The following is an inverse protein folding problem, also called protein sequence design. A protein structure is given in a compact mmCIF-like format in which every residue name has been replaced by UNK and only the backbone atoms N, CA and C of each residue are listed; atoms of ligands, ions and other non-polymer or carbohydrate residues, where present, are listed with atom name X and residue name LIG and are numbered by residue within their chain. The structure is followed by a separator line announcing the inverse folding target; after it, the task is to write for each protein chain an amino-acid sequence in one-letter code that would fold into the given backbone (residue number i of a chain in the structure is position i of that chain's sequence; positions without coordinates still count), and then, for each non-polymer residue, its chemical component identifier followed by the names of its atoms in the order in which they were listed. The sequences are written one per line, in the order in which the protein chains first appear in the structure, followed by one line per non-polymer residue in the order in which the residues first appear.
data_IF_383175258311
#
_entry.id   IF_383175258311
#
_cell.length_a   1.000
_cell.length_b   1.000
_cell.length_c   1.000
_cell.angle_alpha   90.00
_cell.angle_beta   90.00
_cell.angle_gamma   90.00
#
_symmetry.space_group_name_H-M   'P 1'
#
loop_
_entity.id
_entity.type
_entity.pdbx_description
1 polymer ?
#
# COMPACT_ATOMS: atom_id res chain seq x y z
N UNK A 1 -51.32 -40.76 5.26
CA UNK A 1 -50.97 -39.24 5.79
C UNK A 1 -49.61 -39.78 6.04
N UNK A 2 -48.66 -39.48 5.71
CA UNK A 2 -47.21 -39.53 6.41
C UNK A 2 -46.63 -37.82 6.49
N UNK A 3 -46.20 -37.71 7.87
CA UNK A 3 -45.45 -36.66 7.89
C UNK A 3 -43.88 -36.42 7.76
N UNK A 4 -43.92 -35.92 6.65
CA UNK A 4 -42.57 -35.54 6.71
C UNK A 4 -42.09 -34.44 7.28
N UNK A 5 -41.45 -34.78 8.64
CA UNK A 5 -40.37 -33.43 8.85
C UNK A 5 -39.47 -33.10 8.28
N UNK A 6 -39.57 -31.80 8.05
CA UNK A 6 -38.65 -31.00 7.06
C UNK A 6 -37.65 -30.90 8.33
N UNK A 7 -36.23 -31.36 8.15
CA UNK A 7 -35.26 -30.85 9.05
C UNK A 7 -34.88 -29.39 8.98
N UNK A 8 -35.73 -28.60 10.17
CA UNK A 8 -34.98 -27.53 10.64
C UNK A 8 -33.50 -27.29 10.97
N UNK A 9 -33.24 -28.02 9.73
CA UNK A 9 -31.36 -27.03 9.95
C UNK A 9 -31.46 -25.71 10.48
N UNK A 10 -31.30 -25.08 11.24
CA UNK A 10 -30.83 -23.57 11.65
C UNK A 10 -29.22 -23.49 11.52
N UNK A 11 -29.21 -23.05 9.83
CA UNK A 11 -28.14 -22.48 9.42
C UNK A 11 -28.29 -21.31 9.50
N UNK A 12 -27.67 -20.73 11.00
CA UNK A 12 -27.45 -19.54 10.91
C UNK A 12 -26.45 -18.96 10.06
N UNK A 13 -26.88 -18.29 8.94
CA UNK A 13 -26.10 -18.15 8.01
C UNK A 13 -25.43 -16.73 8.61
N UNK A 14 -24.43 -17.02 9.35
CA UNK A 14 -23.55 -16.26 9.83
C UNK A 14 -22.80 -14.96 8.60
N UNK A 15 -23.17 -14.33 8.74
CA UNK A 15 -22.98 -13.16 7.86
C UNK A 15 -21.88 -13.21 7.69
N UNK A 16 -21.32 -12.83 6.00
CA UNK A 16 -19.73 -12.33 5.59
C UNK A 16 -19.19 -11.15 6.40
N UNK A 17 -18.09 -11.09 6.47
CA UNK A 17 -17.41 -10.31 7.17
C UNK A 17 -17.41 -9.15 6.01
N UNK A 18 -17.73 -7.69 6.87
CA UNK A 18 -17.74 -6.70 6.13
C UNK A 18 -16.47 -5.50 6.19
N UNK A 19 -16.34 -4.79 5.30
CA UNK A 19 -15.08 -3.79 5.61
C UNK A 19 -16.17 -2.42 5.90
N UNK A 20 -15.91 -2.76 7.18
CA UNK A 20 -16.64 -1.00 7.68
C UNK A 20 -15.63 0.11 7.20
N UNK A 21 -16.56 0.85 7.22
CA UNK A 21 -15.65 2.37 6.26
C UNK A 21 -15.51 3.41 7.46
N UNK A 22 -15.90 2.88 8.61
CA UNK A 22 -15.75 3.85 9.83
C UNK A 22 -14.04 3.30 10.47
N UNK A 23 -13.87 2.30 10.32
CA UNK A 23 -12.44 1.46 10.52
C UNK A 23 -11.63 2.32 9.41
N UNK A 24 -11.77 2.37 8.27
CA UNK A 24 -11.30 2.85 7.67
C UNK A 24 -10.54 4.14 7.37
N UNK A 25 -11.71 5.12 8.25
CA UNK A 25 -11.67 6.51 8.48
C UNK A 25 -10.96 6.48 9.64
N UNK A 26 -10.69 5.40 10.56
CA UNK A 26 -9.81 5.39 11.80
C UNK A 26 -8.64 5.03 11.72
N UNK A 27 -8.53 4.35 10.46
CA UNK A 27 -6.92 4.82 10.09
C UNK A 27 -5.88 6.28 9.94
N UNK A 28 -6.97 6.73 9.28
CA UNK A 28 -6.59 8.77 9.14
C UNK A 28 -6.07 8.56 10.68
N UNK A 29 -6.45 8.41 12.09
CA UNK A 29 -6.18 8.80 13.45
C UNK A 29 -4.72 9.06 13.36
N UNK A 30 -4.12 8.42 12.60
CA UNK A 30 -2.25 8.78 12.21
C UNK A 30 -1.90 9.98 12.42
N UNK A 31 -3.04 10.56 11.70
CA UNK A 31 -2.79 11.81 11.17
C UNK A 31 -1.87 13.08 11.98
N UNK A 32 -3.16 12.98 13.61
CA UNK A 32 -3.05 13.79 14.27
C UNK A 32 -2.29 13.02 15.09
N UNK A 33 -1.80 11.52 15.33
CA UNK A 33 -1.36 11.17 16.20
C UNK A 33 0.06 11.67 15.97
N UNK A 34 1.03 11.30 14.61
CA UNK A 34 2.15 12.03 14.34
C UNK A 34 2.42 12.75 14.47
N UNK A 35 1.12 14.08 14.30
CA UNK A 35 1.42 15.74 14.55
C UNK A 35 1.76 15.52 16.22
N UNK A 36 0.75 14.63 17.17
CA UNK A 36 1.10 15.84 18.35
C UNK A 36 2.41 14.44 18.84
N UNK A 37 2.66 13.25 18.21
CA UNK A 37 4.29 12.95 18.44
C UNK A 37 5.37 13.99 18.20
N UNK A 38 5.51 14.92 17.04
CA UNK A 38 6.39 15.44 16.89
C UNK A 38 5.73 16.98 17.45
N UNK A 39 4.79 16.88 18.33
CA UNK A 39 4.56 18.40 19.07
C UNK A 39 5.12 18.03 20.30
N UNK A 40 5.14 17.03 20.42
CA UNK A 40 5.93 16.19 22.45
C UNK A 40 7.60 16.14 22.22
N UNK A 41 7.76 15.95 20.74
CA UNK A 41 9.41 16.05 20.71
C UNK A 41 9.56 17.72 20.96
N UNK A 42 8.88 18.60 20.22
CA UNK A 42 9.98 19.52 20.46
C UNK A 42 9.47 20.48 21.86
N UNK A 43 8.41 20.02 22.63
CA UNK A 43 7.82 20.39 23.69
C UNK A 43 8.62 20.06 25.07
N UNK A 44 8.71 18.60 24.76
CA UNK A 44 8.65 17.82 26.14
C UNK A 44 10.23 16.92 25.63
N UNK A 45 11.15 16.48 24.81
CA UNK A 45 12.11 15.58 24.26
C UNK A 45 13.41 16.54 23.27
N UNK A 46 12.95 17.78 23.42
CA UNK A 46 13.81 18.86 22.70
C UNK A 46 14.61 17.78 21.59
N UNK A 47 13.83 17.49 20.45
CA UNK A 47 14.31 17.07 19.42
C UNK A 47 14.28 15.54 19.22
N UNK A 48 14.90 14.77 20.33
CA UNK A 48 15.53 13.49 20.42
C UNK A 48 14.77 12.55 19.54
N UNK A 49 13.69 12.66 19.05
CA UNK A 49 12.75 11.68 17.88
C UNK A 49 13.26 12.07 16.65
N UNK A 50 13.22 13.64 16.57
CA UNK A 50 13.82 13.66 15.05
C UNK A 50 15.28 13.45 14.59
N UNK A 51 15.76 14.05 15.51
CA UNK A 51 17.36 12.76 15.64
C UNK A 51 17.91 11.26 15.89
N UNK A 52 16.58 10.57 16.33
CA UNK A 52 16.86 8.99 16.46
C UNK A 52 16.27 8.44 15.15
N UNK A 53 15.24 9.34 14.62
CA UNK A 53 14.17 8.56 13.92
C UNK A 53 15.23 8.30 12.61
N UNK A 54 15.16 7.25 11.65
CA UNK A 54 15.19 7.32 10.05
C UNK A 54 15.01 8.97 9.38
N UNK A 55 16.20 9.22 8.95
CA UNK A 55 16.45 10.46 7.97
C UNK A 55 16.99 9.90 6.89
N UNK A 56 17.46 8.91 6.49
CA UNK A 56 17.95 8.48 5.49
C UNK A 56 17.13 7.15 4.59
N UNK A 57 17.30 7.01 3.47
CA UNK A 57 16.37 5.72 2.24
C UNK A 57 16.84 4.55 3.06
N UNK A 58 18.24 4.03 2.98
CA UNK A 58 18.85 2.76 3.85
C UNK A 58 18.23 2.50 5.48
N UNK A 59 17.84 3.40 6.03
CA UNK A 59 17.32 3.06 7.71
C UNK A 59 15.85 3.03 7.49
N UNK A 60 14.82 3.14 6.35
CA UNK A 60 13.99 2.82 6.34
C UNK A 60 13.53 1.16 5.79
N UNK A 61 15.07 0.51 5.49
CA UNK A 61 14.89 -1.12 5.45
C UNK A 61 13.98 -1.74 6.69
N UNK A 62 13.64 -1.25 7.59
CA UNK A 62 13.05 -1.86 9.12
C UNK A 62 11.76 -1.12 8.64
N UNK A 63 11.68 -0.14 8.11
CA UNK A 63 10.24 0.40 7.28
C UNK A 63 9.56 -0.11 6.94
N UNK A 64 10.39 -0.61 5.67
CA UNK A 64 10.03 -1.43 4.22
C UNK A 64 9.43 -2.99 4.95
N UNK A 65 10.18 -3.36 6.16
CA UNK A 65 10.08 -4.48 6.43
C UNK A 65 8.48 -4.90 6.88
N UNK A 66 8.49 -3.62 7.81
CA UNK A 66 6.96 -3.67 8.72
C UNK A 66 5.99 -3.38 7.35
N UNK A 67 6.39 -2.25 7.22
CA UNK A 67 5.25 -1.15 6.32
C UNK A 67 5.81 -1.22 4.49
N UNK A 68 4.80 -1.74 3.48
CA UNK A 68 4.80 -1.90 2.33
C UNK A 68 5.47 -3.30 1.43
N UNK A 69 6.78 -3.61 2.09
CA UNK A 69 7.09 -5.49 1.66
C UNK A 69 6.47 -6.24 1.91
N UNK A 70 5.39 -6.78 3.28
CA UNK A 70 4.93 -7.68 3.60
C UNK A 70 3.49 -7.43 3.11
N UNK A 71 3.08 -6.41 2.68
CA UNK A 71 1.62 -6.12 1.88
C UNK A 71 1.75 -6.51 0.37
N UNK A 72 3.26 -5.72 -0.16
CA UNK A 72 2.91 -6.41 -1.13
C UNK A 72 2.97 -7.69 -1.49
N UNK A 73 3.77 -8.89 -0.48
CA UNK A 73 3.99 -10.38 -0.75
C UNK A 73 2.90 -11.08 -0.47
N UNK A 74 1.61 -10.11 0.53
CA UNK A 74 0.50 -10.84 0.74
C UNK A 74 -0.45 -10.52 -0.22
N UNK A 75 -0.19 -9.60 -1.05
CA UNK A 75 -1.18 -9.53 -2.83
C UNK A 75 -0.53 -10.50 -3.36
N UNK A 76 0.77 -11.03 -3.24
CA UNK A 76 1.01 -12.23 -4.33
C UNK A 76 0.56 -13.32 -4.07
N UNK A 77 0.91 -13.67 -2.49
CA UNK A 77 0.48 -14.43 -2.13
C UNK A 77 -1.13 -15.06 -2.20
N UNK A 78 -2.25 -13.66 -2.49
CA UNK A 78 -3.38 -13.91 -2.46
C UNK A 78 -3.66 -14.47 -4.03
N UNK A 79 -3.05 -14.12 -5.08
CA UNK A 79 -2.91 -13.74 -6.03
C UNK A 79 -2.61 -15.12 -6.69
N UNK A 80 -1.41 -16.09 -6.29
CA UNK A 80 -1.04 -17.17 -6.60
C UNK A 80 -1.39 -18.10 -5.66
N UNK A 81 -1.73 -18.21 -4.72
CA UNK A 81 -2.85 -19.29 -3.58
C UNK A 81 -3.73 -19.60 -4.33
N UNK A 82 -4.16 -18.77 -5.30
CA UNK A 82 -5.56 -19.37 -5.66
C UNK A 82 -5.98 -19.32 -6.89
N UNK A 83 -5.93 -21.17 -7.31
CA UNK A 83 -5.62 -21.25 -8.49
C UNK A 83 -6.96 -20.64 -10.02
N UNK A 84 -8.07 -20.39 -9.49
CA UNK A 84 -8.95 -19.41 -9.95
C UNK A 84 -8.08 -18.59 -10.49
N UNK A 85 -7.92 -17.79 -9.21
CA UNK A 85 -7.45 -15.71 -9.93
C UNK A 85 -6.09 -16.26 -10.61
N UNK A 86 -5.18 -16.47 -10.33
CA UNK A 86 -4.01 -16.79 -11.48
C UNK A 86 -4.24 -17.28 -12.56
N UNK A 87 -5.42 -18.37 -12.48
CA UNK A 87 -5.77 -18.74 -13.83
C UNK A 87 -6.64 -17.71 -14.82
N UNK A 88 -7.61 -17.14 -13.75
CA UNK A 88 -8.25 -15.56 -14.79
C UNK A 88 -7.21 -14.73 -14.92
N UNK A 89 -6.19 -14.51 -14.44
CA UNK A 89 -5.14 -13.19 -15.25
C UNK A 89 -3.86 -13.60 -15.78
N UNK A 90 -4.17 -14.72 -16.05
CA UNK A 90 -2.25 -15.54 -16.41
C UNK A 90 -1.94 -14.55 -17.22
N UNK A 91 -2.92 -14.61 -18.47
CA UNK A 91 -2.43 -13.29 -19.46
C UNK A 91 -1.92 -12.18 -19.31
N UNK A 92 -2.24 -11.02 -18.19
CA UNK A 92 -1.73 -9.93 -17.78
C UNK A 92 -0.75 -10.22 -16.91
N UNK A 93 -1.11 -11.25 -16.34
CA UNK A 93 0.38 -11.23 -15.46
C UNK A 93 1.46 -11.69 -16.42
N UNK A 94 2.01 -12.44 -16.88
CA UNK A 94 2.78 -13.04 -18.27
C UNK A 94 2.86 -11.59 -18.90
N UNK A 95 2.07 -10.83 -19.03
CA UNK A 95 2.43 -9.29 -20.41
C UNK A 95 2.98 -8.38 -19.76
N UNK A 96 2.50 -8.49 -18.22
CA UNK A 96 3.23 -7.22 -17.80
C UNK A 96 4.93 -8.00 -17.53
N UNK A 97 4.79 -9.38 -16.72
CA UNK A 97 6.18 -9.80 -16.42
C UNK A 97 7.36 -9.43 -17.80
N UNK A 98 6.80 -9.86 -18.88
CA UNK A 98 7.03 -9.44 -19.76
C UNK A 98 7.80 -7.67 -19.80
N UNK A 99 7.18 -7.16 -20.04
CA UNK A 99 6.97 -5.74 -19.86
C UNK A 99 8.35 -5.36 -18.90
N UNK A 100 7.54 -5.56 -17.32
CA UNK A 100 8.83 -5.67 -16.46
C UNK A 100 10.45 -5.97 -16.63
N UNK A 101 10.11 -7.20 -17.54
CA UNK A 101 11.59 -7.69 -17.38
C UNK A 101 11.90 -7.05 -18.75
N UNK A 102 11.79 -6.69 -19.58
CA UNK A 102 12.38 -5.68 -21.17
C UNK A 102 12.35 -4.46 -20.16
N UNK A 103 12.05 -3.38 -19.30
CA UNK A 103 12.00 -2.44 -18.59
C UNK A 103 13.52 -2.80 -17.76
N UNK A 104 13.25 -3.30 -16.68
CA UNK A 104 14.56 -3.62 -15.82
C UNK A 104 15.55 -4.01 -16.60
N UNK A 105 15.51 -5.16 -17.80
CA UNK A 105 16.68 -5.63 -18.32
C UNK A 105 17.67 -4.85 -19.41
N UNK A 106 16.59 -4.45 -19.89
CA UNK A 106 16.84 -3.81 -21.26
C UNK A 106 16.92 -1.95 -21.15
N UNK A 107 16.22 -1.36 -20.46
CA UNK A 107 15.87 -0.31 -19.94
C UNK A 107 16.87 0.15 -18.76
N UNK A 108 17.36 -0.99 -17.75
CA UNK A 108 18.45 -0.35 -17.13
C UNK A 108 19.73 -0.30 -17.84
N UNK A 109 19.95 -0.30 -19.18
CA UNK A 109 21.61 -0.69 -19.60
C UNK A 109 21.50 0.61 -21.09
N UNK A 110 19.99 1.51 -20.50
CA UNK A 110 19.98 2.60 -21.26
C UNK A 110 19.40 4.54 -20.52
N UNK A 111 18.27 3.77 -19.68
CA UNK A 111 17.87 4.80 -18.42
C UNK A 111 19.22 5.20 -17.78
N UNK A 112 19.89 6.36 -17.38
CA UNK A 112 20.37 6.88 -16.34
C UNK A 112 19.32 6.58 -14.86
N UNK A 113 20.12 5.97 -13.60
CA UNK A 113 19.50 5.59 -12.60
C UNK A 113 18.09 6.83 -11.60
N UNK A 114 19.09 7.76 -11.78
CA UNK A 114 18.31 8.70 -11.25
C UNK A 114 16.41 8.89 -12.26
N UNK A 115 16.29 8.61 -13.40
CA UNK A 115 15.71 8.79 -14.18
C UNK A 115 14.50 7.55 -13.99
N UNK A 116 15.74 6.72 -13.91
CA UNK A 116 14.67 4.99 -13.58
C UNK A 116 13.88 5.13 -11.77
N UNK A 117 14.60 5.78 -11.33
CA UNK A 117 14.23 5.69 -9.51
C UNK A 117 13.10 6.96 -9.80
N UNK A 118 13.10 7.71 -10.44
CA UNK A 118 11.86 8.91 -10.32
C UNK A 118 10.79 8.45 -10.84
N UNK A 119 11.07 7.31 -11.95
CA UNK A 119 9.57 6.90 -13.23
C UNK A 119 9.16 5.53 -11.84
N UNK A 120 9.66 4.98 -10.97
CA UNK A 120 9.12 4.00 -9.86
C UNK A 120 8.77 4.75 -9.07
N UNK A 121 9.27 6.03 -8.39
CA UNK A 121 8.83 6.88 -7.19
C UNK A 121 7.58 7.02 -7.84
N UNK A 122 7.27 7.96 -8.81
CA UNK A 122 6.51 7.69 -8.87
C UNK A 122 4.97 7.20 -9.49
N UNK A 123 5.00 5.96 -9.50
CA UNK A 123 4.35 4.78 -10.21
C UNK A 123 3.99 4.73 -8.51
N UNK A 124 4.86 4.12 -7.72
CA UNK A 124 4.62 4.18 -6.12
C UNK A 124 3.38 4.88 -5.25
N UNK A 125 4.16 5.79 -5.46
CA UNK A 125 3.40 7.41 -5.15
C UNK A 125 1.72 7.66 -5.86
N UNK A 126 1.75 7.65 -7.12
CA UNK A 126 0.24 6.85 -7.78
C UNK A 126 -0.60 5.83 -7.44
N UNK A 127 -0.02 5.11 -7.27
CA UNK A 127 -0.29 3.89 -6.76
C UNK A 127 -1.09 4.01 -5.21
N UNK A 128 -0.45 4.29 -4.00
CA UNK A 128 -0.80 4.40 -2.93
C UNK A 128 -1.63 5.68 -2.61
N UNK A 129 -1.90 6.87 -3.56
CA UNK A 129 -2.47 8.09 -3.27
C UNK A 129 -4.01 7.73 -4.00
N UNK A 130 -4.16 6.79 -5.03
CA UNK A 130 -5.03 6.79 -6.12
C UNK A 130 -6.00 5.67 -5.49
N UNK A 131 -5.72 4.77 -4.74
CA UNK A 131 -6.10 3.64 -3.81
C UNK A 131 -6.70 5.18 -3.06
N UNK A 132 -6.30 5.44 -1.84
CA UNK A 132 -7.19 5.81 -0.78
C UNK A 132 -7.72 6.98 -1.86
N UNK A 133 -7.70 7.61 -2.60
CA UNK A 133 -8.70 8.73 -3.39
C UNK A 133 -10.08 7.68 -4.16
N UNK A 134 -9.50 6.31 -4.53
CA UNK A 134 -10.41 5.75 -5.05
C UNK A 134 -11.80 5.25 -3.94
N UNK A 135 -10.84 5.15 -2.63
CA UNK A 135 -12.03 4.44 -1.24
C UNK A 135 -12.60 5.99 -1.19
N UNK A 136 -11.93 7.36 -1.08
CA UNK A 136 -13.01 8.40 -1.17
C UNK A 136 -13.68 8.70 -2.07
N UNK A 137 -13.60 8.71 -3.42
CA UNK A 137 -14.54 8.95 -4.24
C UNK A 137 -15.59 7.55 -4.37
N UNK A 138 -15.79 6.54 -3.30
CA UNK A 138 -17.16 5.94 -3.59
C UNK A 138 -17.60 6.03 -2.15
N UNK A 139 -16.93 6.80 -1.30
CA UNK A 139 -17.87 7.36 -0.18
C UNK A 139 -18.05 8.77 0.04
N UNK A 140 -17.63 9.80 -0.94
CA UNK A 140 -18.12 10.80 -0.89
C UNK A 140 -19.03 11.36 -2.63
N UNK A 141 -18.96 10.37 -3.25
CA UNK A 141 -19.37 10.25 -4.54
C UNK A 141 -19.14 11.30 -5.53
N UNK A 142 -17.98 11.87 -5.31
CA UNK A 142 -17.30 12.90 -6.17
C UNK A 142 -17.51 12.92 -7.36
N UNK A 143 -18.02 14.45 -8.08
CA UNK A 143 -18.02 14.19 -9.59
C UNK A 143 -16.68 14.07 -10.14
N UNK A 144 -16.53 12.96 -11.25
CA UNK A 144 -15.22 12.93 -11.76
C UNK A 144 -13.76 13.90 -11.93
N UNK A 145 -14.46 14.85 -12.57
CA UNK A 145 -13.52 16.14 -12.71
C UNK A 145 -12.91 16.57 -11.31
N UNK A 146 -13.48 16.38 -10.46
CA UNK A 146 -13.46 17.16 -8.73
C UNK A 146 -12.46 15.95 -8.36
N UNK A 147 -12.48 14.58 -8.36
CA UNK A 147 -11.71 13.68 -7.91
C UNK A 147 -10.25 13.28 -8.91
N UNK A 148 -10.54 13.33 -10.08
CA UNK A 148 -9.31 13.91 -10.54
C UNK A 148 -8.18 15.06 -10.66
N UNK A 149 -9.01 16.21 -9.97
CA UNK A 149 -8.11 17.09 -9.77
C UNK A 149 -7.53 16.60 -8.25
N UNK A 150 -8.50 16.70 -7.50
CA UNK A 150 -7.81 16.34 -5.89
C UNK A 150 -6.28 15.35 -5.80
N UNK A 151 -6.71 13.64 -6.96
CA UNK A 151 -6.04 13.08 -6.92
C UNK A 151 -4.84 13.95 -7.68
N UNK A 152 -4.69 14.21 -9.03
CA UNK A 152 -3.40 15.07 -9.63
C UNK A 152 -3.40 15.99 -8.41
N UNK A 153 -3.32 16.94 -7.84
CA UNK A 153 -3.03 17.66 -6.79
C UNK A 153 -2.09 16.70 -5.90
N UNK A 154 -2.91 15.85 -4.86
CA UNK A 154 -2.10 14.69 -4.29
C UNK A 154 -1.10 14.20 -4.79
N UNK A 155 -1.27 13.69 -5.67
CA UNK A 155 -0.16 13.01 -6.52
C UNK A 155 1.38 13.71 -6.66
N UNK A 156 1.25 15.16 -7.63
CA UNK A 156 2.05 15.57 -8.22
C UNK A 156 2.90 15.87 -6.61
N UNK A 157 1.90 16.51 -5.34
CA UNK A 157 2.43 17.18 -4.24
C UNK A 157 3.37 16.05 -3.84
N UNK A 158 2.58 14.78 -3.33
CA UNK A 158 3.08 13.60 -2.67
C UNK A 158 4.96 13.20 -3.32
N UNK A 159 4.51 13.07 -4.92
CA UNK A 159 6.06 12.83 -5.72
C UNK A 159 6.98 14.02 -4.95
N UNK A 160 6.84 15.22 -5.74
CA UNK A 160 7.78 16.18 -4.93
C UNK A 160 8.30 15.91 -3.38
N UNK A 161 7.31 15.93 -2.65
CA UNK A 161 7.75 15.14 -0.65
C UNK A 161 8.46 13.78 -1.14
N UNK A 162 8.18 12.93 -2.09
CA UNK A 162 8.81 11.67 -1.89
C UNK A 162 10.38 12.14 -2.17
N UNK A 163 10.47 12.64 -3.57
CA UNK A 163 11.93 12.96 -4.10
C UNK A 163 12.50 13.62 -3.31
N UNK A 164 12.28 14.67 -2.76
CA UNK A 164 13.27 15.28 -1.63
C UNK A 164 13.41 14.93 -0.49
N UNK A 165 12.56 13.80 0.04
CA UNK A 165 12.87 13.05 1.00
C UNK A 165 13.78 11.89 0.86
N UNK A 166 14.33 11.19 -0.22
CA UNK A 166 14.82 10.07 -0.49
C UNK A 166 15.95 10.35 -1.27
N UNK A 167 15.76 11.26 -1.94
CA UNK A 167 16.95 11.85 -3.14
C UNK A 167 17.89 13.15 -2.50
N UNK A 168 17.28 13.70 -1.27
CA UNK A 168 17.79 14.63 -0.27
C UNK A 168 19.53 14.62 -0.86
N UNK A 169 20.25 13.76 -0.35
CA UNK A 169 21.73 13.84 -0.64
C UNK A 169 22.14 13.88 -2.10
N UNK A 170 21.54 13.82 -2.72
CA UNK A 170 21.67 13.99 -4.48
C UNK A 170 20.83 15.28 -5.08
N UNK A 171 20.61 16.09 -4.47
CA UNK A 171 19.33 17.14 -5.09
C UNK A 171 20.65 18.39 -4.39
N UNK A 172 20.98 19.51 -4.84
CA UNK A 172 21.43 20.56 -5.21
C UNK A 172 20.42 21.63 -3.60
N UNK A 173 21.18 22.74 -3.21
CA UNK A 173 20.03 23.20 -2.54
C UNK A 173 18.71 24.07 -2.91
N UNK A 174 19.25 24.53 -4.58
CA UNK A 174 18.30 25.17 -5.36
C UNK A 174 17.38 23.75 -6.20
N UNK A 175 17.39 22.73 -6.12
CA UNK A 175 16.32 21.28 -6.84
C UNK A 175 15.47 21.40 -5.07
N UNK A 176 16.10 21.55 -3.90
CA UNK A 176 15.58 20.99 -2.42
C UNK A 176 14.68 22.27 -2.78
N UNK A 177 15.05 23.26 -2.72
CA UNK A 177 13.72 24.53 -2.48
C UNK A 177 12.84 24.41 -3.37
N UNK A 178 13.11 24.37 -4.93
CA UNK A 178 12.15 23.96 -5.88
C UNK A 178 11.09 23.37 -5.89
N UNK A 179 11.40 21.91 -5.09
CA UNK A 179 10.98 20.67 -4.85
C UNK A 179 9.83 21.00 -3.52
N UNK A 180 10.48 21.86 -2.47
CA UNK A 180 9.56 22.50 -1.26
C UNK A 180 8.94 23.51 -1.72
N UNK A 181 9.27 24.54 -2.48
CA UNK A 181 7.69 25.64 -3.09
C UNK A 181 6.69 24.82 -3.65
N UNK A 182 7.27 23.62 -5.15
CA UNK A 182 6.15 23.20 -5.55
C UNK A 182 5.12 22.67 -4.82
N UNK A 183 5.68 21.47 -3.56
CA UNK A 183 5.20 20.77 -3.25
C UNK A 183 4.17 22.07 -1.90
N UNK A 184 4.70 23.17 -1.61
CA UNK A 184 4.01 24.15 -0.93
C UNK A 184 2.52 24.51 -1.77
N UNK A 185 2.94 24.81 -3.30
CA UNK A 185 1.62 25.59 -3.83
C UNK A 185 0.79 24.35 -4.36
N UNK A 186 1.69 22.76 -4.11
CA UNK A 186 -0.04 22.14 -4.85
C UNK A 186 -0.44 21.56 -3.70
N UNK A 187 0.26 21.50 -2.04
CA UNK A 187 -0.90 21.61 -1.20
C UNK A 187 -1.68 22.72 -0.81
N UNK A 188 -1.46 23.96 -1.16
CA UNK A 188 -2.09 24.99 -0.64
C UNK A 188 -3.80 24.80 -1.79
N UNK A 189 -2.99 24.89 -3.15
CA UNK A 189 -4.03 24.39 -4.08
C UNK A 189 -5.14 22.96 -3.72
N UNK A 190 -4.24 21.74 -3.21
CA UNK A 190 -5.05 20.93 -2.81
C UNK A 190 -5.67 21.19 -1.70
N UNK A 191 -5.60 22.10 -0.29
CA UNK A 191 -6.70 22.32 0.67
C UNK A 191 -7.40 23.82 -0.24
N UNK A 192 -7.53 24.83 -1.02
CA UNK A 192 -8.11 25.44 -1.68
C UNK A 192 -9.36 24.09 -2.81
N UNK A 193 -8.95 23.50 -3.27
CA UNK A 193 -9.55 22.35 -4.04
C UNK A 193 -10.73 21.55 -3.18
N UNK A 194 -9.54 21.16 -2.07
CA UNK A 194 -10.94 20.18 -1.07
C UNK A 194 -12.04 20.89 -0.58
N UNK A 195 -11.72 22.39 -0.19
CA UNK A 195 -12.93 23.62 0.56
C UNK A 195 -13.54 23.81 -0.39
N UNK A 196 -13.91 24.06 -1.79
CA UNK A 196 -14.64 23.55 -2.93
C UNK A 196 -15.10 22.75 -3.24
N UNK A 197 -14.20 21.29 -3.20
CA UNK A 197 -15.28 19.66 -3.64
C UNK A 197 -16.08 19.44 -2.46
N UNK A 198 -15.99 20.26 -1.30
CA UNK A 198 -16.59 19.50 0.04
C UNK A 198 -17.91 20.07 -0.47
N UNK A 199 -18.29 20.96 -1.05
CA UNK A 199 -19.84 21.11 -1.31
C UNK A 199 -20.04 20.12 -2.28
N UNK A 200 -19.66 19.01 -3.07
CA UNK A 200 -20.61 17.91 -3.87
C UNK A 200 -20.77 16.91 -2.52
N UNK A 201 -20.58 16.63 -1.27
CA UNK A 201 -20.39 15.88 -0.58
C UNK A 201 -21.29 16.53 0.54
N UNK A 202 -22.61 15.43 0.48
CA UNK A 202 -23.88 15.46 1.24
C UNK A 202 -24.05 15.28 2.34
N UNK A 203 -22.74 14.57 2.92
CA UNK A 203 -22.94 14.26 4.54
C UNK A 203 -21.46 14.42 5.66
N UNK A 204 -21.65 14.49 6.62
CA UNK A 204 -20.44 14.69 7.56
C UNK A 204 -19.27 13.49 7.28
N UNK A 205 -20.12 12.91 7.56
CA UNK A 205 -19.04 11.52 7.29
C UNK A 205 -18.36 11.25 6.13
N UNK A 206 -18.73 11.72 4.82
CA UNK A 206 -18.13 12.01 3.45
C UNK A 206 -16.93 13.21 3.54
N UNK A 207 -17.56 14.07 4.13
CA UNK A 207 -16.39 15.52 4.55
C UNK A 207 -15.45 15.19 5.01
N UNK A 208 -15.47 14.10 6.26
CA UNK A 208 -14.60 13.96 7.02
C UNK A 208 -13.62 13.09 6.41
N UNK A 209 -13.75 11.98 5.29
CA UNK A 209 -13.17 11.56 4.28
C UNK A 209 -12.51 11.78 3.54
N UNK A 210 -13.21 12.75 2.63
CA UNK A 210 -12.59 14.25 1.90
C UNK A 210 -11.16 15.02 2.80
N UNK A 211 -11.40 15.29 3.90
CA UNK A 211 -10.26 16.03 4.77
C UNK A 211 -9.51 15.06 4.92
N UNK A 212 -9.74 13.78 5.44
CA UNK A 212 -8.47 13.06 5.51
C UNK A 212 -8.39 12.28 4.56
N UNK A 213 -8.56 12.18 3.61
CA UNK A 213 -7.70 12.24 2.16
C UNK A 213 -6.48 13.44 1.72
N UNK A 214 -6.75 14.78 1.79
CA UNK A 214 -6.24 15.89 1.78
C UNK A 214 -5.07 16.15 2.84
N UNK A 215 -5.54 15.94 4.46
CA UNK A 215 -4.60 15.60 5.28
C UNK A 215 -3.57 14.82 5.62
N UNK A 216 -3.82 13.65 4.64
CA UNK A 216 -2.73 12.70 4.49
C UNK A 216 -1.31 13.55 3.60
N UNK A 217 -2.09 14.17 2.56
CA UNK A 217 -0.58 14.77 1.81
C UNK A 217 0.20 15.98 2.60
N UNK A 218 -1.00 16.84 2.94
CA UNK A 218 -0.61 18.10 3.80
C UNK A 218 0.03 18.27 5.11
N UNK A 219 -0.11 16.93 5.50
CA UNK A 219 0.66 16.82 7.41
C UNK A 219 1.89 16.07 6.58
N UNK A 220 1.88 15.24 5.32
CA UNK A 220 3.39 14.58 4.97
C UNK A 220 4.41 15.82 4.05
N UNK A 221 3.73 16.87 3.65
CA UNK A 221 4.41 18.14 3.77
C UNK A 221 4.83 18.80 4.85
N UNK A 222 3.89 19.02 5.85
CA UNK A 222 4.49 19.62 6.89
C UNK A 222 5.32 19.11 7.82
N UNK A 223 5.24 17.77 8.36
CA UNK A 223 6.57 16.88 8.82
C UNK A 223 7.44 16.87 7.53
N UNK A 224 7.30 16.64 6.30
CA UNK A 224 8.98 17.24 5.42
C UNK A 224 9.52 18.37 5.85
N UNK A 225 8.47 19.25 5.80
CA UNK A 225 9.51 20.62 5.59
C UNK A 225 10.07 20.89 7.43
N UNK A 226 9.36 20.05 8.73
CA UNK A 226 10.18 19.74 9.64
C UNK A 226 11.47 18.87 10.26
N UNK A 227 11.34 18.56 8.77
CA UNK A 227 12.82 17.41 8.86
C UNK A 227 12.47 15.61 9.44
N UNK A 228 11.06 15.97 9.91
CA UNK A 228 10.68 14.38 10.78
C UNK A 228 10.33 13.32 9.59
N UNK A 229 11.25 13.30 8.46
CA UNK A 229 11.44 12.25 7.28
C UNK A 229 10.54 10.86 7.43
N UNK A 230 10.73 10.50 8.44
CA UNK A 230 10.27 9.11 8.88
C UNK A 230 8.40 9.31 9.34
N UNK A 231 8.38 10.31 10.06
CA UNK A 231 6.58 10.61 10.18
C UNK A 231 5.70 11.14 8.66
N UNK A 232 6.30 12.00 7.95
CA UNK A 232 6.24 11.87 6.77
C UNK A 232 5.83 11.16 5.38
N UNK A 233 6.55 10.14 5.89
CA UNK A 233 6.09 8.64 5.20
C UNK A 233 5.57 7.99 5.61
N UNK A 234 5.50 7.66 7.10
CA UNK A 234 4.47 6.56 8.29
C UNK A 234 3.11 6.72 7.65
N UNK A 235 2.52 8.05 7.43
CA UNK A 235 1.77 8.84 7.43
C UNK A 235 0.94 8.26 6.15
N UNK A 236 1.21 8.12 4.72
CA UNK A 236 0.74 7.71 3.92
C UNK A 236 0.69 6.37 4.02
N UNK A 237 1.55 5.30 3.87
CA UNK A 237 1.70 4.08 3.99
C UNK A 237 1.21 3.39 5.02
N UNK A 238 1.03 3.96 6.11
CA UNK A 238 0.04 3.09 7.18
C UNK A 238 -1.16 2.79 6.77
N UNK A 239 -2.01 4.35 6.37
CA UNK A 239 -3.78 3.97 6.15
C UNK A 239 -3.42 3.09 4.65
N UNK A 240 -2.37 3.37 3.75
CA UNK A 240 -2.45 2.39 2.66
C UNK A 240 -2.13 1.12 3.17
N UNK A 241 -1.24 0.36 3.51
CA UNK A 241 -0.83 -0.90 3.73
C UNK A 241 -2.20 -1.52 5.05
N UNK A 242 -2.28 -0.35 5.70
CA UNK A 242 -3.36 -1.20 6.74
C UNK A 242 -4.87 -1.06 6.15
N UNK A 243 -5.64 -0.17 5.09
CA UNK A 243 -6.63 -0.30 4.13
C UNK A 243 -6.53 -1.67 3.57
N UNK A 244 -5.60 -1.95 3.32
CA UNK A 244 -5.00 -3.40 1.73
C UNK A 244 -5.41 -4.80 2.96
N UNK A 245 -4.46 -4.59 3.97
CA UNK A 245 -4.86 -5.55 4.85
C UNK A 245 -6.52 -5.72 5.20
N UNK A 246 -6.92 -4.81 5.59
CA UNK A 246 -8.57 -5.44 5.89
C UNK A 246 -9.45 -5.91 4.79
N UNK A 247 -9.26 -4.96 3.83
CA UNK A 247 -9.36 -5.72 2.50
C UNK A 247 -9.08 -7.09 2.33
N UNK A 248 -7.67 -7.57 2.44
CA UNK A 248 -7.58 -8.93 1.93
C UNK A 248 -7.60 -9.93 3.48
N UNK A 249 -7.41 -9.39 4.07
CA UNK A 249 -8.04 -10.53 5.30
C UNK A 249 -9.85 -10.42 5.59
N UNK A 250 -10.05 -9.50 5.08
CA UNK A 250 -11.89 -9.67 4.80
C UNK A 250 -12.43 -10.60 3.77
N UNK A 251 -11.43 -10.54 2.62
CA UNK A 251 -11.48 -11.24 1.60
C UNK A 251 -11.18 -12.89 2.08
N UNK A 252 -10.34 -13.05 2.67
CA UNK A 252 -9.69 -14.61 3.00
C UNK A 252 -10.33 -15.05 3.95
N UNK A 253 -10.99 -14.45 5.41
CA UNK A 253 -11.76 -14.85 5.68
C UNK A 253 -13.16 -15.36 4.98
N UNK A 254 -14.29 -14.44 4.34
CA UNK A 254 -15.30 -14.62 3.54
C UNK A 254 -14.89 -16.01 2.76
N UNK A 255 -13.88 -16.07 2.27
CA UNK A 255 -13.09 -17.98 1.01
C UNK A 255 -13.07 -18.59 2.03
N UNK A 256 -12.11 -18.62 3.18
CA UNK A 256 -11.39 -20.13 3.48
C UNK A 256 -12.17 -19.99 4.97
N UNK A 257 -12.87 -19.00 5.70
CA UNK A 257 -12.96 -19.60 7.28
C UNK A 257 -13.41 -20.78 7.67
N UNK A 258 -15.27 -21.39 6.72
CA UNK A 258 -15.83 -22.32 7.10
C UNK A 258 -14.66 -23.65 6.28
N UNK A 259 -14.53 -23.73 5.04
CA UNK A 259 -14.19 -24.30 3.81
C UNK A 259 -12.69 -23.73 3.06
N UNK A 260 -11.09 -24.14 3.97
CA UNK A 260 -10.41 -23.67 3.34
C UNK A 260 -10.08 -24.49 1.71
N UNK A 261 -10.33 -23.51 1.10
CA UNK A 261 -9.61 -23.68 -0.71
C UNK A 261 -8.86 -23.84 -1.20
N UNK A 262 -7.55 -23.81 -0.61
CA UNK A 262 -5.96 -23.89 -0.88
C UNK A 262 -5.26 -24.05 0.41
N UNK A 263 -3.78 -24.67 0.30
CA UNK A 263 -3.35 -25.85 0.62
C UNK A 263 -2.70 -24.33 1.62
N UNK A 264 -2.70 -22.95 1.85
CA UNK A 264 -1.71 -22.42 3.09
C UNK A 264 -2.88 -22.38 4.11
N UNK A 265 -4.71 -22.21 3.42
CA UNK A 265 -5.55 -22.34 4.83
C UNK A 265 -5.74 -23.37 5.15
N UNK A 266 -5.93 -24.55 4.90
CA UNK A 266 -6.00 -25.87 5.06
C UNK A 266 -5.17 -26.71 6.21
N UNK A 267 -3.89 -25.63 6.05
CA UNK A 267 -2.70 -26.23 6.75
C UNK A 267 -2.80 -25.20 7.91
N UNK A 268 -3.47 -24.34 7.81
CA UNK A 268 -3.52 -23.49 9.05
C UNK A 268 -4.69 -23.83 9.65
N UNK A 269 -5.91 -24.37 9.19
CA UNK A 269 -6.85 -25.06 10.17
C UNK A 269 -6.46 -26.14 10.91
N UNK A 270 -5.33 -26.82 10.32
CA UNK A 270 -4.73 -28.07 11.08
C UNK A 270 -3.78 -27.76 12.03
N UNK A 271 -3.22 -26.19 12.26
CA UNK A 271 -2.42 -25.91 13.04
C UNK A 271 -3.31 -25.00 14.04
N UNK A 272 -4.68 -24.78 14.05
CA UNK A 272 -5.52 -23.94 15.07
C UNK A 272 -5.24 -22.15 14.21
N UNK A 273 -4.38 -22.12 13.62
CA UNK A 273 -4.17 -20.44 13.39
C UNK A 273 -5.44 -19.45 13.02
N UNK A 274 -5.97 -18.60 13.85
CA UNK A 274 -6.79 -18.03 12.82
C UNK A 274 -6.68 -17.77 11.41
N UNK A 275 -7.71 -17.63 10.90
CA UNK A 275 -7.97 -17.08 9.14
C UNK A 275 -7.57 -15.52 9.49
N UNK A 276 -7.62 -14.62 10.27
CA UNK A 276 -6.68 -13.17 10.35
C UNK A 276 -5.45 -12.88 10.79
N UNK A 277 -5.16 -14.36 11.27
CA UNK A 277 -3.31 -13.60 11.28
C UNK A 277 -2.60 -14.91 10.49
N UNK A 278 -3.44 -15.87 9.34
CA UNK A 278 -2.36 -16.41 8.37
C UNK A 278 -1.89 -15.58 7.53
N UNK A 279 -2.20 -14.15 6.73
CA UNK A 279 -1.93 -13.80 6.23
C UNK A 279 -0.73 -12.39 5.97
N UNK A 280 -1.55 -11.59 7.04
CA UNK A 280 -0.69 -11.07 7.90
C UNK A 280 1.21 -12.04 8.36
N UNK A 281 0.75 -13.04 8.90
CA UNK A 281 2.26 -13.82 9.93
C UNK A 281 2.61 -13.64 8.28
N UNK A 282 2.11 -15.00 7.48
CA UNK A 282 3.17 -15.31 6.61
C UNK A 282 3.42 -14.56 5.42
N UNK A 283 2.87 -13.22 5.19
CA UNK A 283 3.70 -12.02 4.71
C UNK A 283 4.65 -11.09 4.99
N UNK A 284 4.40 -11.14 6.23
CA UNK A 284 5.62 -10.66 7.27
C UNK A 284 6.97 -11.52 7.00
N UNK A 285 6.55 -12.87 7.34
CA UNK A 285 8.11 -13.81 8.13
C UNK A 285 8.43 -13.76 6.52
N UNK A 286 7.49 -14.28 5.51
CA UNK A 286 8.52 -14.55 3.72
C UNK A 286 8.83 -12.89 3.46
N UNK A 287 8.24 -11.56 3.71
CA UNK A 287 9.15 -10.35 3.87
C UNK A 287 10.30 -10.12 4.80
N UNK A 288 10.36 -10.69 5.73
CA UNK A 288 11.48 -10.83 6.09
C UNK A 288 12.69 -11.78 5.46
N UNK A 289 12.24 -12.99 5.58
CA UNK A 289 12.81 -13.78 5.04
C UNK A 289 13.61 -13.51 3.55
N UNK A 290 12.62 -12.67 2.50
CA UNK A 290 13.51 -12.41 1.57
C UNK A 290 14.46 -11.30 1.54
N UNK A 291 14.36 -10.09 2.41
CA UNK A 291 14.59 -8.74 2.47
C UNK A 291 16.07 -9.28 3.38
N UNK A 292 16.11 -10.24 4.77
CA UNK A 292 17.50 -10.10 5.69
C UNK A 292 18.37 -11.21 4.73
N UNK A 293 17.47 -12.27 3.70
CA UNK A 293 18.41 -13.55 3.45
C UNK A 293 18.38 -13.83 1.91
N UNK A 294 17.54 -13.30 1.49
CA UNK A 294 17.14 -13.91 -0.02
C UNK A 294 18.00 -13.59 -0.92
N UNK A 295 19.08 -12.01 -0.85
CA UNK A 295 20.06 -12.07 -1.53
C UNK A 295 21.69 -12.90 -1.22
N UNK A 296 21.47 -13.09 -0.20
CA UNK A 296 22.56 -14.28 0.31
C UNK A 296 22.49 -15.53 -0.05
N UNK A 297 21.25 -15.99 -0.27
CA UNK A 297 20.96 -17.30 -1.09
C UNK A 297 20.76 -17.40 -2.15
N UNK A 298 20.85 -16.36 -2.78
CA UNK A 298 21.11 -15.96 -4.95
C UNK A 298 22.01 -16.22 -4.53
N UNK A 299 22.98 -15.39 -4.19
CA UNK A 299 24.33 -15.33 -3.84
C UNK A 299 25.20 -16.59 -3.76
N UNK A 300 25.19 -17.52 -3.10
CA UNK A 300 25.52 -18.87 -2.69
C UNK A 300 24.99 -19.57 -3.82
N UNK A 301 24.09 -19.82 -4.58
CA UNK A 301 23.18 -20.45 -5.56
C UNK A 301 24.02 -20.13 -6.53
N UNK A 302 23.97 -18.72 -7.01
CA UNK A 302 24.38 -18.74 -8.04
C UNK A 302 26.01 -18.85 -7.76
N UNK A 303 27.19 -18.37 -7.02
CA UNK A 303 28.00 -19.08 -6.70
C UNK A 303 28.61 -20.93 -7.11
N UNK A 304 27.83 -21.33 -6.69
CA UNK A 304 28.26 -23.20 -5.99
C UNK A 304 27.89 -23.51 -7.73
N UNK A 305 26.67 -23.23 -8.50
CA UNK A 305 26.10 -23.89 -9.81
C UNK A 305 26.74 -23.44 -11.19
N UNK A 306 27.21 -21.83 -10.65
CA UNK A 306 27.82 -20.78 -12.13
C UNK A 306 28.86 -20.49 -11.94
N UNK A 307 29.15 -20.36 -10.60
CA UNK A 307 30.83 -19.49 -10.16
C UNK A 307 30.06 -18.25 -10.75
N UNK A 308 29.03 -17.77 -10.66
CA UNK A 308 28.95 -15.59 -10.79
C UNK A 308 28.03 -15.55 -9.24
N UNK A 309 28.84 -13.65 -8.80
CA UNK A 309 28.31 -13.87 -8.08
C UNK A 309 27.54 -13.01 -7.98
N UNK A 310 25.98 -13.11 -7.40
CA UNK A 310 24.62 -12.00 -8.45
C UNK A 310 24.64 -11.15 -7.25
N UNK A 311 24.50 -10.13 -6.82
CA UNK A 311 24.19 -9.48 -5.97
C UNK A 311 22.99 -8.63 -5.97
N UNK A 312 22.21 -8.35 -4.88
CA UNK A 312 20.70 -7.68 -4.43
C UNK A 312 19.61 -8.50 -5.66
N UNK A 313 19.77 -9.53 -6.43
CA UNK A 313 18.78 -10.48 -7.10
C UNK A 313 17.38 -10.41 -6.45
N UNK A 314 17.30 -10.67 -5.19
CA UNK A 314 16.28 -10.61 -4.20
C UNK A 314 15.98 -9.42 -3.90
N UNK A 315 16.17 -8.47 -3.21
CA UNK A 315 15.97 -7.14 -2.38
C UNK A 315 15.78 -5.91 -3.23
N UNK A 316 16.37 -6.06 -4.68
CA UNK A 316 16.27 -4.89 -5.65
C UNK A 316 15.40 -5.81 -7.24
N UNK A 317 15.80 -6.98 -7.80
CA UNK A 317 15.11 -7.76 -8.50
C UNK A 317 13.50 -8.28 -8.05
N UNK A 318 13.74 -9.19 -7.25
CA UNK A 318 12.20 -9.80 -7.25
C UNK A 318 11.10 -8.95 -6.58
N UNK A 319 11.66 -8.24 -4.88
CA UNK A 319 11.13 -7.29 -4.57
C UNK A 319 10.83 -5.96 -5.90
N UNK A 320 11.28 -5.56 -6.37
CA UNK A 320 10.86 -4.65 -7.30
C UNK A 320 10.04 -4.82 -8.47
N UNK A 321 9.79 -6.30 -8.56
CA UNK A 321 9.24 -6.84 -9.70
C UNK A 321 7.86 -7.45 -8.86
N UNK A 322 7.55 -7.63 -7.33
CA UNK A 322 6.52 -7.68 -6.98
C UNK A 322 5.84 -6.61 -6.60
N UNK A 323 6.38 -5.02 -6.63
CA UNK A 323 6.25 -4.15 -6.09
C UNK A 323 5.08 -3.88 -7.44
N UNK A 324 6.15 -3.94 -8.22
CA UNK A 324 5.45 -3.11 -9.69
C UNK A 324 4.24 -4.25 -10.11
N UNK A 325 4.24 -5.32 -9.71
CA UNK A 325 3.28 -6.64 -10.28
C UNK A 325 1.70 -6.27 -9.50
N UNK A 326 2.16 -5.94 -8.25
CA UNK A 326 1.06 -5.92 -7.26
C UNK A 326 0.66 -4.51 -7.41
N UNK A 327 1.86 -3.31 -8.06
CA UNK A 327 0.39 -1.93 -8.13
C UNK A 327 -0.36 -2.22 -9.85
N UNK A 328 0.08 -2.85 -10.41
CA UNK A 328 -0.36 -3.29 -11.49
C UNK A 328 -1.85 -4.43 -11.43
N UNK A 329 -1.51 -5.13 -10.62
CA UNK A 329 -2.73 -6.39 -10.37
C UNK A 329 -4.23 -5.02 -9.76
N UNK A 330 -3.94 -4.70 -8.61
CA UNK A 330 -4.52 -3.66 -7.80
C UNK A 330 -5.51 -2.74 -8.56
N UNK A 331 -5.42 -2.87 -9.81
CA UNK A 331 -5.48 -1.32 -10.53
C UNK A 331 -6.72 -2.04 -11.27
N UNK A 332 -7.22 -3.40 -10.74
CA UNK A 332 -7.90 -4.15 -11.48
C UNK A 332 -8.53 -5.61 -10.75
N UNK A 333 -8.19 -5.96 -9.50
CA UNK A 333 -8.60 -7.11 -9.03
C UNK A 333 -9.32 -6.52 -7.87
N UNK A 334 -9.79 -5.57 -7.42
CA UNK A 334 -10.52 -4.79 -6.58
C UNK A 334 -11.87 -4.34 -7.65
N UNK A 335 -11.92 -4.21 -9.01
CA UNK A 335 -13.05 -3.69 -9.69
C UNK A 335 -13.96 -4.73 -9.58
N UNK A 336 -15.33 -4.02 -10.07
CA UNK A 336 -16.39 -4.90 -10.56
C UNK A 336 -16.55 -5.64 -11.18
N UNK A 337 -17.10 -6.80 -11.11
CA UNK A 337 -16.80 -8.18 -12.07
C UNK A 337 -15.60 -9.20 -11.85
N UNK A 338 -14.60 -8.39 -10.91
CA UNK A 338 -13.20 -9.64 -10.64
C UNK A 338 -13.64 -10.67 -9.86
N UNK A 339 -12.90 -11.81 -9.68
CA UNK A 339 -13.19 -13.00 -8.55
C UNK A 339 -12.87 -12.46 -7.51
N UNK A 340 -11.96 -11.34 -6.38
CA UNK A 340 -12.01 -11.39 -5.84
C UNK A 340 -12.78 -9.89 -5.30
N UNK A 341 -13.55 -9.28 -6.03
CA UNK A 341 -14.69 -8.49 -5.24
C UNK A 341 -15.91 -9.46 -4.88
N UNK A 342 -16.18 -10.53 -5.23
CA UNK A 342 -17.07 -11.10 -4.55
C UNK A 342 -17.09 -11.40 -3.31
N UNK A 343 -15.85 -11.63 -2.30
CA UNK A 343 -15.89 -12.16 -1.15
C UNK A 343 -16.02 -10.93 0.03
N UNK A 344 -16.11 -9.56 -0.68
CA UNK A 344 -15.95 -8.16 -0.36
C UNK A 344 -17.34 -7.72 -0.27
N UNK A 345 -17.69 -7.17 1.13
CA UNK A 345 -19.03 -6.42 1.34
C UNK A 345 -18.67 -4.98 2.24
N UNK A 346 -19.56 -3.74 2.01
CA UNK A 346 -19.39 -2.98 2.47
C UNK A 346 -20.27 -2.54 4.01
N UNK A 347 -19.62 -2.26 4.77
CA UNK A 347 -20.83 -1.76 5.73
C UNK A 347 -20.44 -0.29 5.94
N UNK A 348 -21.75 0.41 6.63
CA UNK A 348 -21.47 1.60 7.13
C UNK A 348 -20.97 2.02 8.76
#
# INVERSE_FOLDING_TARGET
MNAQVFPVGDKTCEQPLNVSIRVLLGLYAIIPLCLLLQGADILFWQGYLQQTLPSSPTHFLLFQLIFGTPHIVASAIILTSNSDYFGFYKHKILGMTLALAVFFGIGSLFIPYLVFYVLVASWTVYHVLKQQHGIARGVCRLPEWAFHLLLGLSVVAGLMIYIGIFLKNHLDAEQAQWLRQGAALLCAGLVLSTLWCQRYVGTAFGKYFLWSNSLLVFSSFYLYVQQYYFLAILVPRLVHDATAYIFYITHDYNRHHRLPQNFIYSLAKRSHVPVFLVLPLLSLFLAVLLQQYGDAAVSFISEVFFGVEIRKAVTLGLLGYLALMHYYTEAFTWKNASPYRRFIAFSK
#
